data_IF_210138956754
#
_entry.id   IF_210138956754
#
_cell.length_a   1.000
_cell.length_b   1.000
_cell.length_c   1.000
_cell.angle_alpha   90.00
_cell.angle_beta   90.00
_cell.angle_gamma   90.00
#
_symmetry.space_group_name_H-M   'P 1'
#
loop_
_entity.id
_entity.type
_entity.pdbx_description
1 polymer ?
#
# COMPACT_ATOMS: atom_id res chain seq x y z
N UNK A 1 69.37 12.40 3.34
CA UNK A 1 68.82 11.70 4.40
C UNK A 1 67.74 11.94 4.55
N UNK A 2 66.74 11.23 4.72
CA UNK A 2 65.63 11.20 4.42
C UNK A 2 65.21 11.00 6.15
N UNK A 3 63.90 12.02 5.99
CA UNK A 3 62.95 11.14 7.34
C UNK A 3 61.75 10.50 6.97
N UNK A 4 61.51 9.21 7.29
CA UNK A 4 60.19 8.27 7.46
C UNK A 4 59.02 8.72 7.01
N UNK A 5 57.97 8.46 6.34
CA UNK A 5 56.39 8.12 6.54
C UNK A 5 56.24 7.37 7.39
N UNK A 6 55.64 8.14 8.58
CA UNK A 6 54.71 7.11 9.46
C UNK A 6 53.43 7.43 9.23
N UNK A 7 52.93 6.31 8.27
CA UNK A 7 51.38 5.89 8.23
C UNK A 7 50.39 5.63 9.00
N UNK A 8 50.03 6.73 9.55
CA UNK A 8 48.85 6.42 10.83
C UNK A 8 47.78 5.63 10.83
N UNK A 9 47.24 4.22 9.93
CA UNK A 9 46.39 3.81 9.82
C UNK A 9 45.23 3.73 11.07
N UNK A 10 44.65 4.86 10.85
CA UNK A 10 43.30 4.70 12.20
C UNK A 10 42.41 3.37 12.02
N UNK A 11 42.52 2.64 11.93
CA UNK A 11 41.45 2.10 11.69
C UNK A 11 39.95 2.51 11.97
N UNK A 12 38.88 2.59 11.40
CA UNK A 12 37.51 3.12 11.60
C UNK A 12 36.88 2.01 12.41
N UNK A 13 36.50 2.08 13.76
CA UNK A 13 35.61 0.97 14.53
C UNK A 13 34.42 1.00 13.74
N UNK A 14 33.77 -0.33 12.85
CA UNK A 14 32.54 0.05 12.80
C UNK A 14 31.71 -0.01 13.65
N UNK A 15 31.04 0.88 14.15
CA UNK A 15 30.15 0.52 15.76
C UNK A 15 28.94 -0.01 14.70
N UNK A 16 28.31 -1.09 15.93
CA UNK A 16 27.30 -1.89 15.38
C UNK A 16 25.98 -1.10 15.66
N UNK A 17 25.32 -0.61 14.18
CA UNK A 17 24.09 0.14 13.96
C UNK A 17 23.13 -0.71 14.67
N UNK A 18 22.78 -0.22 15.89
CA UNK A 18 21.49 -0.53 16.81
C UNK A 18 20.42 -0.05 15.80
N UNK A 19 19.62 -1.37 15.32
CA UNK A 19 18.50 -1.22 14.74
C UNK A 19 17.83 -0.59 15.05
N UNK A 20 17.62 0.86 15.56
CA UNK A 20 16.57 1.65 15.80
C UNK A 20 14.84 0.92 15.31
N UNK A 21 14.53 0.22 16.50
CA UNK A 21 13.05 -0.10 16.31
C UNK A 21 12.22 1.11 15.48
N UNK A 22 12.22 0.55 14.61
CA UNK A 22 11.25 1.46 13.32
C UNK A 22 9.88 1.80 14.26
N UNK A 23 9.72 3.44 15.00
CA UNK A 23 8.49 3.40 15.54
C UNK A 23 7.96 3.65 14.08
N UNK A 24 7.56 2.60 13.08
CA UNK A 24 6.57 3.16 12.02
C UNK A 24 6.25 4.22 11.94
N UNK A 25 5.91 4.94 11.14
CA UNK A 25 5.50 6.69 11.04
C UNK A 25 4.56 6.11 9.64
N UNK A 26 3.71 5.57 10.35
CA UNK A 26 2.44 5.22 9.90
C UNK A 26 2.09 6.47 9.32
N UNK A 27 0.57 6.54 8.40
CA UNK A 27 0.10 7.50 7.40
C UNK A 27 -0.09 8.69 7.80
N UNK A 28 0.24 9.93 8.04
CA UNK A 28 -0.76 10.83 8.97
C UNK A 28 -2.19 10.42 9.11
N UNK A 29 -2.65 10.44 10.38
CA UNK A 29 -4.02 10.81 10.66
C UNK A 29 -4.68 11.89 9.77
N UNK A 30 -6.26 11.93 9.98
CA UNK A 30 -6.85 12.82 9.34
C UNK A 30 -6.90 13.92 10.45
N UNK A 31 -7.13 13.99 11.69
CA UNK A 31 -6.40 14.51 12.46
C UNK A 31 -5.43 15.22 12.64
N UNK A 32 -4.25 15.21 12.39
CA UNK A 32 -2.99 15.34 12.30
C UNK A 32 -3.13 16.48 10.55
N UNK A 33 -3.30 15.58 9.94
CA UNK A 33 -3.79 16.67 8.78
C UNK A 33 -4.48 17.60 8.71
N UNK A 34 -5.75 17.57 9.52
CA UNK A 34 -6.47 18.58 9.66
C UNK A 34 -5.87 19.73 10.69
N UNK A 35 -5.19 19.56 11.38
CA UNK A 35 -3.95 20.54 12.45
C UNK A 35 -3.15 21.14 11.45
N UNK A 36 -2.49 20.71 10.57
CA UNK A 36 -1.68 21.50 9.52
C UNK A 36 -2.52 22.14 9.17
N UNK A 37 -3.38 21.69 8.41
CA UNK A 37 -4.50 22.40 7.31
C UNK A 37 -4.83 24.14 8.30
N UNK A 38 -5.30 23.40 9.45
CA UNK A 38 -5.78 25.03 10.29
C UNK A 38 -4.35 25.64 10.54
N UNK A 39 -3.23 25.73 10.56
CA UNK A 39 -2.03 26.14 10.93
C UNK A 39 -2.02 27.04 9.87
N UNK A 40 -2.18 26.39 8.64
CA UNK A 40 -1.59 27.45 7.57
C UNK A 40 -2.88 28.27 7.32
N UNK A 41 -4.32 27.51 7.28
CA UNK A 41 -4.98 29.08 7.59
C UNK A 41 -5.17 30.09 8.30
N UNK A 42 -4.35 29.88 9.80
CA UNK A 42 -4.31 30.43 10.65
C UNK A 42 -3.47 31.49 10.39
N UNK A 43 -2.37 31.10 9.85
CA UNK A 43 -0.41 31.67 8.95
C UNK A 43 -1.04 32.58 8.04
N UNK A 44 -1.78 32.19 7.20
CA UNK A 44 -2.47 32.83 6.10
C UNK A 44 -2.91 33.94 6.48
N UNK A 45 -4.30 33.87 7.47
CA UNK A 45 -4.70 35.37 7.94
C UNK A 45 -4.11 36.19 8.79
N UNK A 46 -3.05 35.67 9.24
CA UNK A 46 -2.24 36.75 10.05
C UNK A 46 -0.99 37.08 9.18
N UNK A 47 -0.85 36.45 8.42
CA UNK A 47 0.52 37.35 7.22
C UNK A 47 -0.33 37.05 5.87
N UNK A 48 -0.81 37.79 5.03
CA UNK A 48 -1.89 37.31 3.80
C UNK A 48 -0.38 37.31 2.43
N UNK A 49 0.87 37.90 3.04
CA UNK A 49 1.66 37.94 1.77
C UNK A 49 3.13 36.56 2.07
N UNK A 50 2.90 36.22 2.70
CA UNK A 50 4.11 35.31 3.67
C UNK A 50 4.36 33.96 2.06
N UNK A 51 5.47 34.05 1.97
CA UNK A 51 5.81 32.94 0.73
C UNK A 51 5.64 31.46 1.28
N UNK A 52 4.82 30.57 0.67
CA UNK A 52 4.88 29.10 1.14
C UNK A 52 5.96 27.99 1.96
N UNK A 53 7.44 28.87 1.17
CA UNK A 53 8.39 27.91 1.46
C UNK A 53 8.44 28.63 3.10
N UNK A 54 8.02 29.90 3.42
CA UNK A 54 8.50 29.90 4.97
C UNK A 54 7.38 29.64 5.97
N UNK A 55 6.26 29.73 5.24
CA UNK A 55 4.80 28.95 5.93
C UNK A 55 5.34 27.46 6.23
N UNK A 56 5.76 26.93 5.17
CA UNK A 56 5.91 25.40 5.62
C UNK A 56 7.19 25.10 6.58
N UNK A 57 8.06 25.67 6.26
CA UNK A 57 9.01 25.78 7.64
C UNK A 57 9.37 25.97 8.47
N UNK A 58 8.06 26.99 8.93
CA UNK A 58 7.48 27.27 10.57
C UNK A 58 6.79 26.21 11.22
N UNK A 59 5.37 25.45 10.09
CA UNK A 59 4.78 24.09 10.45
C UNK A 59 5.60 23.48 10.64
N UNK A 60 6.35 22.95 9.94
CA UNK A 60 7.04 22.02 9.86
C UNK A 60 7.78 21.80 11.32
N UNK A 61 8.67 23.05 11.71
CA UNK A 61 9.41 23.31 13.16
C UNK A 61 8.27 22.90 14.13
N UNK A 62 7.13 23.58 14.20
CA UNK A 62 6.49 23.44 15.39
C UNK A 62 5.71 22.26 15.66
N UNK A 63 5.22 21.90 14.74
CA UNK A 63 4.61 20.41 14.63
C UNK A 63 5.56 19.21 14.89
N UNK A 64 7.15 19.13 14.55
CA UNK A 64 8.10 18.20 14.18
C UNK A 64 7.63 17.11 13.20
N UNK A 65 7.23 17.54 11.81
CA UNK A 65 6.75 16.92 11.01
C UNK A 65 7.79 17.43 9.60
N UNK A 66 8.35 16.45 8.89
CA UNK A 66 9.18 16.73 7.76
C UNK A 66 8.68 18.28 6.64
N UNK A 67 9.08 18.69 6.04
CA UNK A 67 8.52 19.75 5.05
C UNK A 67 7.65 18.81 3.79
N UNK A 68 8.66 17.98 3.19
CA UNK A 68 7.94 17.58 2.41
C UNK A 68 6.57 16.91 2.31
N UNK A 69 6.33 16.50 3.71
CA UNK A 69 4.58 16.09 4.32
C UNK A 69 3.71 16.78 4.04
N UNK A 70 4.30 17.93 4.55
CA UNK A 70 3.25 19.67 4.64
C UNK A 70 3.40 20.12 3.50
N UNK A 71 3.99 20.07 2.67
CA UNK A 71 3.95 20.20 1.06
C UNK A 71 3.17 19.41 0.24
N UNK A 72 2.94 18.14 0.76
CA UNK A 72 2.17 17.28 0.34
C UNK A 72 0.88 17.76 0.39
N UNK A 73 0.57 17.92 1.93
CA UNK A 73 -0.68 17.98 2.62
C UNK A 73 -1.40 19.49 2.14
N UNK A 74 -0.35 20.54 1.77
CA UNK A 74 -1.07 21.41 1.70
C UNK A 74 -1.10 21.83 0.23
N UNK A 75 -0.67 20.90 -0.64
CA UNK A 75 -0.72 20.99 -2.18
C UNK A 75 -2.32 20.23 -2.35
N UNK A 76 -2.44 18.55 -2.12
CA UNK A 76 -3.87 18.13 -1.91
C UNK A 76 -4.42 18.91 -1.40
N UNK A 77 -4.61 19.60 -0.51
CA UNK A 77 -5.58 20.54 -0.02
C UNK A 77 -5.88 21.51 -0.81
N UNK A 78 -4.69 22.42 -1.62
CA UNK A 78 -5.48 23.70 -2.29
C UNK A 78 -5.89 22.97 -3.43
N UNK A 79 -5.40 21.78 -4.31
CA UNK A 79 -6.20 21.02 -5.42
C UNK A 79 -7.94 20.51 -4.94
N UNK A 80 -8.07 20.17 -3.82
CA UNK A 80 -9.33 19.37 -3.16
C UNK A 80 -10.06 20.31 -2.31
N UNK A 81 -9.81 21.16 -1.52
CA UNK A 81 -10.33 21.64 -0.42
C UNK A 81 -10.28 20.38 0.71
N UNK A 82 -10.35 19.66 0.62
CA UNK A 82 -10.50 19.11 1.70
C UNK A 82 -9.38 18.01 2.37
N UNK A 83 -9.81 17.33 3.93
CA UNK A 83 -8.54 16.72 4.16
C UNK A 83 -8.84 15.07 4.04
N UNK A 84 -8.26 14.36 2.89
CA UNK A 84 -8.49 13.26 3.11
C UNK A 84 -7.97 12.39 3.60
N UNK A 85 -8.64 11.20 4.17
CA UNK A 85 -7.91 9.47 4.71
C UNK A 85 -6.78 9.49 4.47
N UNK A 86 -5.33 9.41 5.02
CA UNK A 86 -4.30 8.31 3.90
C UNK A 86 -4.76 6.93 3.81
N UNK A 87 -5.94 6.80 2.88
CA UNK A 87 -5.93 5.18 2.20
C UNK A 87 -4.49 4.28 1.88
N UNK A 88 -4.20 3.57 2.81
CA UNK A 88 -3.08 2.23 2.72
C UNK A 88 -3.87 1.38 1.41
N UNK A 89 -3.57 1.64 0.29
CA UNK A 89 -3.87 0.49 -0.80
C UNK A 89 -2.54 -0.44 -1.09
N UNK A 90 -3.07 -1.36 0.21
CA UNK A 90 -2.14 -2.60 0.61
C UNK A 90 -2.40 -3.82 0.35
N UNK A 91 -1.57 -4.40 -0.67
CA UNK A 91 -2.03 -5.51 -1.01
C UNK A 91 -2.27 -6.19 -2.68
N UNK A 92 -1.67 -7.12 -3.18
CA UNK A 92 -1.98 -7.61 -4.39
C UNK A 92 -3.49 -8.01 -4.95
N UNK A 93 -4.08 -6.92 -5.72
CA UNK A 93 -5.74 -6.66 -5.73
C UNK A 93 -5.90 -9.00 -5.66
N UNK A 94 -6.84 -9.28 -5.01
CA UNK A 94 -7.40 -10.65 -4.70
C UNK A 94 -7.78 -10.70 -6.02
N UNK A 95 -7.49 -11.11 -7.24
CA UNK A 95 -7.93 -11.85 -8.40
C UNK A 95 -8.96 -12.10 -7.93
N UNK A 96 -9.44 -13.42 -7.40
CA UNK A 96 -10.71 -14.22 -6.86
C UNK A 96 -11.84 -12.85 -5.99
N UNK A 97 -11.56 -12.36 -5.55
CA UNK A 97 -12.09 -11.22 -4.73
C UNK A 97 -13.31 -10.21 -5.89
N UNK A 98 -12.72 -9.97 -6.48
CA UNK A 98 -13.61 -9.12 -8.18
C UNK A 98 -13.93 -10.28 -8.97
N UNK A 99 -14.61 -11.23 -8.90
CA UNK A 99 -15.11 -12.41 -9.72
C UNK A 99 -16.31 -12.34 -9.42
N UNK A 100 -17.25 -11.74 -10.38
CA UNK A 100 -18.79 -11.75 -10.63
C UNK A 100 -19.86 -12.98 -10.10
N UNK A 101 -20.69 -12.57 -9.33
CA UNK A 101 -21.31 -13.85 -8.88
C UNK A 101 -21.91 -14.78 -9.70
N UNK A 102 -21.78 -14.27 -11.24
CA UNK A 102 -22.04 -15.50 -12.67
C UNK A 102 -21.06 -16.23 -12.37
N UNK A 103 -20.35 -15.58 -12.71
CA UNK A 103 -18.70 -16.56 -12.90
C UNK A 103 -19.08 -17.51 -11.56
N UNK A 104 -19.26 -17.38 -10.38
CA UNK A 104 -19.23 -17.95 -9.15
C UNK A 104 -20.12 -19.54 -8.92
N UNK A 105 -21.46 -19.04 -9.94
CA UNK A 105 -22.37 -19.79 -9.80
C UNK A 105 -21.90 -21.33 -10.78
N UNK A 106 -21.59 -20.60 -12.17
CA UNK A 106 -21.03 -21.40 -13.51
C UNK A 106 -20.14 -22.37 -12.76
N UNK A 107 -19.06 -21.92 -11.72
CA UNK A 107 -18.20 -22.81 -11.41
C UNK A 107 -18.84 -23.93 -10.48
N UNK A 108 -19.23 -23.34 -9.63
CA UNK A 108 -20.12 -24.30 -8.95
C UNK A 108 -20.79 -25.41 -9.43
N UNK A 109 -21.77 -24.98 -10.33
CA UNK A 109 -22.28 -25.91 -11.20
C UNK A 109 -21.13 -27.14 -12.11
N UNK A 110 -20.36 -26.35 -12.61
CA UNK A 110 -19.11 -27.13 -13.05
C UNK A 110 -18.83 -28.53 -11.99
N UNK A 111 -18.16 -27.86 -11.10
CA UNK A 111 -17.77 -28.85 -9.66
C UNK A 111 -19.20 -29.84 -9.46
N UNK A 112 -20.16 -29.49 -9.37
CA UNK A 112 -21.31 -30.14 -8.65
C UNK A 112 -21.70 -31.44 -9.65
N UNK A 113 -21.10 -30.81 -11.14
CA UNK A 113 -21.77 -31.72 -12.86
C UNK A 113 -20.69 -33.27 -12.33
N UNK A 114 -19.59 -32.72 -11.62
CA UNK A 114 -18.31 -34.47 -11.64
C UNK A 114 -18.87 -34.92 -10.36
N UNK A 115 -19.55 -34.51 -9.03
CA UNK A 115 -20.85 -35.23 -8.68
C UNK A 115 -21.85 -35.96 -8.75
N UNK A 116 -22.83 -35.05 -9.78
CA UNK A 116 -23.72 -36.16 -10.84
C UNK A 116 -23.42 -37.67 -11.53
N UNK A 117 -21.93 -37.19 -11.82
CA UNK A 117 -21.29 -38.36 -12.79
C UNK A 117 -20.37 -39.06 -11.39
N UNK A 118 -20.36 -38.97 -10.58
CA UNK A 118 -19.68 -40.07 -9.27
C UNK A 118 -18.54 -39.75 -9.49
N UNK A 119 -17.69 -38.69 -10.03
CA UNK A 119 -16.29 -38.79 -10.49
C UNK A 119 -15.64 -37.55 -9.27
N UNK A 120 -14.99 -37.92 -8.63
CA UNK A 120 -13.66 -36.45 -7.88
C UNK A 120 -13.44 -35.24 -8.48
N UNK A 121 -14.15 -34.14 -7.92
CA UNK A 121 -13.50 -33.12 -9.26
C UNK A 121 -12.37 -32.69 -8.33
N UNK A 122 -11.12 -33.02 -9.06
CA UNK A 122 -9.63 -32.61 -9.03
C UNK A 122 -9.75 -31.01 -9.51
N UNK A 123 -8.36 -30.53 -8.64
CA UNK A 123 -8.27 -29.17 -9.86
C UNK A 123 -8.10 -28.91 -10.93
N UNK A 124 -6.88 -30.00 -11.59
CA UNK A 124 -6.71 -30.36 -13.09
C UNK A 124 -8.07 -30.23 -13.78
N UNK A 125 -8.96 -31.30 -13.47
CA UNK A 125 -9.88 -31.27 -14.16
C UNK A 125 -11.08 -30.21 -13.96
N UNK A 126 -11.11 -29.43 -13.33
CA UNK A 126 -12.25 -28.50 -12.74
C UNK A 126 -11.47 -27.50 -13.89
N UNK A 127 -9.98 -27.51 -13.87
CA UNK A 127 -9.27 -26.18 -14.63
C UNK A 127 -9.33 -26.44 -16.22
N UNK A 128 -9.68 -27.28 -16.52
CA UNK A 128 -9.35 -28.21 -17.86
C UNK A 128 -11.00 -27.73 -18.46
N UNK A 129 -12.04 -28.21 -17.49
CA UNK A 129 -13.18 -27.29 -17.70
C UNK A 129 -13.86 -26.06 -17.64
N UNK A 130 -13.36 -25.72 -16.72
CA UNK A 130 -13.11 -24.12 -16.73
C UNK A 130 -12.47 -23.50 -18.15
N UNK A 131 -11.12 -23.63 -18.57
CA UNK A 131 -11.00 -23.10 -19.58
C UNK A 131 -11.15 -23.79 -20.81
N UNK A 132 -11.73 -24.71 -21.06
CA UNK A 132 -12.22 -25.10 -22.28
C UNK A 132 -13.68 -24.86 -22.59
N UNK A 133 -14.22 -23.33 -21.54
CA UNK A 133 -15.51 -22.85 -21.88
C UNK A 133 -15.59 -21.46 -22.51
N UNK A 134 -15.72 -20.62 -23.84
CA UNK A 134 -15.54 -19.10 -23.93
C UNK A 134 -16.03 -18.29 -23.03
N UNK A 135 -17.29 -18.65 -22.81
CA UNK A 135 -17.77 -17.78 -21.82
C UNK A 135 -17.50 -17.61 -20.18
N UNK A 136 -16.28 -18.46 -19.58
CA UNK A 136 -15.30 -18.22 -18.77
C UNK A 136 -14.41 -17.10 -18.72
N UNK A 137 -13.90 -16.56 -17.59
CA UNK A 137 -12.24 -15.50 -17.91
C UNK A 137 -11.12 -17.11 -17.42
N UNK A 138 -10.25 -17.50 -18.64
CA UNK A 138 -9.32 -18.24 -18.42
C UNK A 138 -8.29 -18.39 -17.32
N UNK A 139 -8.11 -18.97 -16.59
CA UNK A 139 -7.72 -18.77 -14.90
C UNK A 139 -6.14 -19.67 -14.45
N UNK A 140 -5.72 -19.29 -13.79
CA UNK A 140 -4.35 -19.92 -13.45
C UNK A 140 -5.15 -21.58 -12.41
N UNK A 141 -4.63 -22.54 -12.42
CA UNK A 141 -4.33 -22.91 -11.07
C UNK A 141 -4.58 -22.67 -9.76
N UNK A 142 -3.37 -21.99 -9.53
CA UNK A 142 -3.31 -21.47 -8.56
C UNK A 142 -4.63 -20.04 -8.20
N UNK A 143 -5.45 -19.61 -9.25
CA UNK A 143 -6.66 -18.73 -9.10
C UNK A 143 -7.71 -19.30 -8.56
N UNK A 144 -8.15 -20.52 -9.45
CA UNK A 144 -8.91 -21.43 -9.25
C UNK A 144 -9.09 -22.26 -7.96
N UNK A 145 -7.67 -22.86 -7.26
CA UNK A 145 -7.18 -22.85 -6.03
C UNK A 145 -8.34 -22.16 -4.96
N UNK A 146 -7.72 -20.77 -4.97
CA UNK A 146 -8.11 -19.67 -4.08
C UNK A 146 -9.45 -19.40 -4.63
N UNK A 147 -9.70 -19.58 -5.52
CA UNK A 147 -11.75 -19.74 -5.91
C UNK A 147 -12.13 -20.35 -5.11
N UNK A 148 -12.07 -21.89 -5.21
CA UNK A 148 -12.95 -22.94 -4.31
C UNK A 148 -12.72 -23.10 -3.14
N UNK A 149 -11.49 -22.15 -2.44
CA UNK A 149 -11.72 -22.03 -0.75
C UNK A 149 -12.65 -21.20 -0.44
N UNK A 150 -12.71 -19.78 -1.69
CA UNK A 150 -13.98 -18.86 -1.21
C UNK A 150 -15.08 -19.41 -1.45
N UNK A 151 -15.52 -20.34 -2.40
CA UNK A 151 -17.26 -20.81 -2.49
C UNK A 151 -17.11 -22.44 -1.49
N UNK A 152 -16.39 -22.41 -0.33
CA UNK A 152 -15.99 -23.73 0.94
C UNK A 152 -16.05 -24.87 -0.06
N UNK A 153 -15.63 -24.61 -1.28
CA UNK A 153 -15.31 -26.34 -1.91
C UNK A 153 -13.48 -26.37 -1.30
N UNK A 154 -13.46 -27.50 -0.56
CA UNK A 154 -12.46 -28.10 -0.10
C UNK A 154 -11.02 -29.29 -0.56
#
# INVERSE_FOLDING_TARGET
MNPGQSTNSGSRKHLPTVKRKLCNPGHLTVIEKQTLINMYKKILTDNSKSKTVNVVSEIASVVGVAKSTVYRIIKEYKCTKMVSPSEHKGGRPALVKNLDESTKTIIRQIVNSFFSRNEIPTLDKVLSEVNSRPDLPQMSRSSLYKFMKQINFH
#
